data_IF_294815420461
#
_entry.id   IF_294815420461
#
_cell.length_a   1.000
_cell.length_b   1.000
_cell.length_c   1.000
_cell.angle_alpha   90.00
_cell.angle_beta   90.00
_cell.angle_gamma   90.00
#
_symmetry.space_group_name_H-M   'P 1'
#
loop_
_entity.id
_entity.type
_entity.pdbx_description
1 polymer ?
#
# COMPACT_ATOMS: atom_id res chain seq x y z
N UNK A 1 -8.06 -9.60 -13.23
CA UNK A 1 -7.26 -8.15 -12.84
C UNK A 1 -6.56 -8.20 -11.67
N UNK A 2 -4.74 -8.61 -11.70
CA UNK A 2 -3.93 -9.05 -10.63
C UNK A 2 -3.88 -7.68 -9.77
N UNK A 3 -2.99 -7.99 -8.57
CA UNK A 3 -2.41 -7.02 -7.37
C UNK A 3 -1.78 -6.45 -8.08
N UNK A 4 -1.49 -6.57 -9.21
CA UNK A 4 -0.51 -5.26 -9.72
C UNK A 4 -1.24 -3.60 -9.77
N UNK A 5 -2.19 -3.12 -9.00
CA UNK A 5 -2.50 -1.75 -8.49
C UNK A 5 -1.77 -1.11 -7.66
N UNK A 6 -1.59 -2.14 -6.24
CA UNK A 6 -0.36 -1.63 -5.44
C UNK A 6 1.08 -2.31 -6.26
N UNK A 7 1.09 -3.59 -6.36
CA UNK A 7 2.08 -3.41 -7.34
C UNK A 7 2.51 -2.73 -8.91
N UNK A 8 1.85 -1.37 -9.35
CA UNK A 8 2.15 -1.10 -10.41
C UNK A 8 3.34 -0.04 -10.21
N UNK A 9 3.74 0.31 -8.94
CA UNK A 9 4.86 0.94 -8.45
C UNK A 9 5.94 0.11 -8.71
N UNK A 10 5.48 -1.22 -7.94
CA UNK A 10 6.26 -2.58 -8.32
C UNK A 10 6.45 -2.97 -9.62
N UNK A 11 5.72 -2.91 -10.55
CA UNK A 11 5.16 -3.02 -12.38
C UNK A 11 6.23 -1.97 -13.13
N UNK A 12 7.09 -1.47 -13.29
CA UNK A 12 8.10 -0.79 -14.13
C UNK A 12 8.88 -2.29 -14.20
N UNK A 13 8.80 -3.49 -13.80
CA UNK A 13 9.88 -4.58 -13.50
C UNK A 13 9.70 -5.74 -14.90
N UNK A 14 8.78 -5.37 -15.79
CA UNK A 14 8.31 -6.70 -16.82
C UNK A 14 7.94 -5.82 -18.06
N UNK A 15 8.27 -4.99 -18.10
CA UNK A 15 8.61 -3.70 -19.85
C UNK A 15 9.81 -2.96 -20.00
N UNK A 16 11.12 -3.64 -19.95
CA UNK A 16 11.94 -2.86 -21.09
C UNK A 16 12.81 -1.87 -20.50
N UNK A 17 14.00 -1.41 -21.64
CA UNK A 17 15.22 -1.16 -19.95
C UNK A 17 15.51 0.59 -20.69
N UNK A 18 16.47 0.24 -19.36
CA UNK A 18 17.76 1.63 -19.54
C UNK A 18 17.85 2.76 -18.14
N UNK A 19 18.41 2.27 -17.55
CA UNK A 19 19.97 3.18 -16.68
C UNK A 19 19.65 4.21 -15.63
N UNK A 20 19.61 3.80 -14.67
CA UNK A 20 20.84 4.55 -13.53
C UNK A 20 19.93 5.27 -12.53
N UNK A 21 18.99 4.55 -12.01
CA UNK A 21 18.42 4.80 -10.75
C UNK A 21 18.24 3.31 -10.16
N UNK A 22 18.18 2.77 -10.75
CA UNK A 22 18.03 0.97 -10.42
C UNK A 22 18.32 0.25 -9.41
N UNK A 23 19.47 0.46 -8.41
CA UNK A 23 19.91 0.27 -6.87
C UNK A 23 18.77 0.06 -5.85
N UNK A 24 18.75 1.35 -5.64
CA UNK A 24 17.49 2.10 -4.74
C UNK A 24 16.41 1.34 -5.14
N UNK A 25 15.56 0.76 -6.39
CA UNK A 25 14.46 0.45 -6.55
C UNK A 25 14.48 -1.28 -5.91
N UNK A 26 15.48 -1.60 -6.42
CA UNK A 26 15.70 -3.12 -6.40
C UNK A 26 15.51 -3.42 -4.76
N UNK A 27 16.52 -2.92 -4.16
CA UNK A 27 16.72 -2.97 -2.75
C UNK A 27 15.15 -2.56 -1.92
N UNK A 28 14.43 -1.69 -2.26
CA UNK A 28 13.11 -1.11 -2.10
C UNK A 28 12.12 -2.33 -2.34
N UNK A 29 11.97 -3.12 -3.76
CA UNK A 29 11.17 -4.38 -3.68
C UNK A 29 11.48 -5.10 -3.37
N UNK A 30 12.76 -5.69 -3.05
CA UNK A 30 13.58 -6.53 -2.22
C UNK A 30 12.91 -6.66 -0.74
N UNK A 31 12.88 -5.31 -0.17
CA UNK A 31 12.82 -5.17 1.50
C UNK A 31 11.09 -5.43 1.41
N UNK A 32 10.39 -5.33 0.25
CA UNK A 32 8.78 -5.13 0.52
C UNK A 32 7.96 -6.84 0.42
N UNK A 33 8.95 -7.62 -0.70
CA UNK A 33 8.83 -8.68 -0.73
C UNK A 33 9.24 -9.43 0.43
N UNK A 34 10.42 -9.36 1.06
CA UNK A 34 10.41 -10.05 1.91
C UNK A 34 9.88 -9.71 3.53
N UNK A 35 9.06 -8.53 3.58
CA UNK A 35 8.19 -7.80 4.74
C UNK A 35 7.08 -8.69 4.22
N UNK A 36 6.82 -8.64 2.99
CA UNK A 36 5.42 -9.47 2.77
C UNK A 36 4.84 -10.54 3.07
N UNK A 37 6.04 -11.34 2.88
CA UNK A 37 6.10 -12.90 2.87
C UNK A 37 6.14 -13.70 4.44
N UNK A 38 6.97 -12.64 5.48
CA UNK A 38 7.13 -12.66 6.32
C UNK A 38 5.82 -12.67 7.43
N UNK A 39 5.61 -11.73 7.35
CA UNK A 39 4.05 -10.83 7.33
C UNK A 39 2.83 -12.00 6.87
N UNK A 40 2.86 -12.53 5.69
CA UNK A 40 1.82 -14.10 5.31
C UNK A 40 1.83 -14.63 6.31
N UNK A 41 3.17 -14.91 6.53
CA UNK A 41 3.41 -15.96 7.24
C UNK A 41 2.84 -16.28 8.62
N UNK A 42 3.13 -14.92 9.49
CA UNK A 42 2.70 -14.43 10.61
C UNK A 42 1.31 -14.46 11.21
N UNK A 43 0.75 -13.84 9.84
CA UNK A 43 -0.70 -14.01 10.33
C UNK A 43 -1.33 -14.96 9.43
N UNK A 44 -0.89 -15.67 8.78
CA UNK A 44 -2.20 -16.87 8.19
C UNK A 44 -2.54 -16.44 7.14
N UNK A 45 -1.93 -15.67 6.41
CA UNK A 45 -3.24 -14.74 5.42
C UNK A 45 -2.86 -15.57 4.10
N UNK A 46 -3.87 -16.39 3.27
CA UNK A 46 -4.06 -16.82 2.49
C UNK A 46 -3.49 -15.79 0.93
N UNK A 47 -2.75 -16.07 0.43
CA UNK A 47 -2.76 -15.43 -0.91
C UNK A 47 -4.38 -15.29 -1.86
N UNK A 48 -4.91 -15.97 -1.76
CA UNK A 48 -6.36 -15.63 -2.08
C UNK A 48 -7.53 -14.66 -1.00
N UNK A 49 -7.42 -15.14 -0.32
CA UNK A 49 -7.56 -13.63 0.72
C UNK A 49 -6.69 -11.79 0.41
N UNK A 50 -5.66 -12.24 0.09
CA UNK A 50 -4.90 -10.89 -0.03
C UNK A 50 -5.15 -10.63 -1.57
N UNK A 51 -5.72 -11.46 -2.13
CA UNK A 51 -6.52 -11.22 -4.02
C UNK A 51 -7.66 -10.49 -3.53
N UNK A 52 -8.80 -10.98 -2.56
CA UNK A 52 -9.50 -10.29 -2.39
C UNK A 52 -9.51 -8.91 -2.16
N UNK A 53 -8.92 -8.42 -1.37
CA UNK A 53 -8.46 -7.41 -0.50
C UNK A 53 -8.05 -6.16 -2.25
N UNK A 54 -8.24 -6.78 -3.13
CA UNK A 54 -7.89 -5.57 -4.26
C UNK A 54 -9.68 -5.32 -4.97
N UNK A 55 -10.24 -6.45 -4.44
CA UNK A 55 -11.71 -6.43 -5.47
C UNK A 55 -12.90 -5.87 -4.13
N UNK A 56 -12.43 -6.11 -3.00
CA UNK A 56 -13.43 -5.58 -1.86
C UNK A 56 -12.44 -5.31 -0.66
N UNK A 57 -12.62 -3.96 -0.01
CA UNK A 57 -12.56 -3.40 1.18
C UNK A 57 -13.65 -3.90 2.60
N UNK A 58 -14.39 -4.11 1.99
CA UNK A 58 -16.29 -4.69 2.74
C UNK A 58 -15.98 -5.89 3.59
N UNK A 59 -16.17 -5.76 5.16
CA UNK A 59 -15.71 -7.03 5.71
C UNK A 59 -14.34 -7.73 5.93
N UNK A 60 -13.29 -7.05 5.38
CA UNK A 60 -12.20 -7.88 5.88
C UNK A 60 -11.46 -8.03 7.39
N UNK A 61 -11.07 -9.42 7.10
CA UNK A 61 -10.62 -10.27 8.29
C UNK A 61 -9.59 -9.93 9.36
N UNK A 62 -9.94 -9.82 10.23
CA UNK A 62 -8.81 -9.17 11.22
C UNK A 62 -7.58 -9.92 10.89
N UNK A 63 -7.57 -10.75 10.98
CA UNK A 63 -6.08 -11.38 10.38
C UNK A 63 -5.30 -10.47 9.50
N UNK A 64 -6.09 -10.38 8.11
CA UNK A 64 -5.59 -9.60 7.55
C UNK A 64 -5.53 -8.13 7.55
N UNK A 65 -6.33 -7.19 7.89
CA UNK A 65 -5.69 -6.24 8.65
C UNK A 65 -4.23 -6.02 9.48
N UNK A 66 -4.60 -7.08 10.57
CA UNK A 66 -2.63 -7.35 10.83
C UNK A 66 -2.05 -7.34 9.98
N UNK A 67 -2.14 -8.05 9.03
CA UNK A 67 -1.05 -8.06 8.19
C UNK A 67 -0.49 -6.80 6.96
N UNK A 68 -1.51 -6.15 6.98
CA UNK A 68 -1.40 -4.56 6.55
C UNK A 68 -0.55 -3.99 8.04
N UNK A 69 -0.70 -4.23 9.45
CA UNK A 69 -0.05 -3.34 9.92
C UNK A 69 1.16 -3.71 10.09
N UNK A 70 1.82 -4.95 10.38
CA UNK A 70 3.03 -6.07 10.42
C UNK A 70 3.12 -5.24 9.00
N UNK A 71 3.02 -5.55 7.55
CA UNK A 71 3.77 -5.22 6.86
C UNK A 71 4.22 -3.61 6.85
N UNK A 72 3.04 -2.70 7.03
CA UNK A 72 3.39 -1.12 6.95
C UNK A 72 4.32 -1.04 8.25
N UNK A 73 4.77 -1.72 9.45
CA UNK A 73 5.76 -1.56 10.25
C UNK A 73 7.25 -1.77 9.36
N UNK A 74 7.42 -3.44 8.80
CA UNK A 74 8.46 -3.67 8.12
C UNK A 74 9.25 -3.06 7.50
N UNK A 75 7.89 -2.57 5.96
CA UNK A 75 8.37 -1.59 5.26
C UNK A 75 9.28 -0.02 6.20
N UNK A 76 9.04 0.40 6.93
CA UNK A 76 8.73 1.38 8.23
C UNK A 76 7.69 2.69 8.02
N UNK A 77 6.84 2.41 6.81
CA UNK A 77 5.34 3.44 6.65
C UNK A 77 4.82 3.69 8.29
N UNK A 78 5.24 2.70 9.21
CA UNK A 78 4.19 3.01 10.29
C UNK A 78 4.97 2.57 11.79
N UNK A 79 4.81 2.90 12.62
CA UNK A 79 5.45 2.49 13.59
C UNK A 79 4.17 2.45 15.08
N UNK A 80 3.60 1.03 15.24
CA UNK A 80 2.35 1.03 15.97
C UNK A 80 1.48 1.97 15.45
N UNK A 81 0.53 2.76 15.91
CA UNK A 81 -0.64 3.58 15.33
C UNK A 81 -0.06 4.80 14.84
N UNK A 82 1.09 4.93 14.30
CA UNK A 82 2.19 6.43 13.70
C UNK A 82 2.33 6.36 12.45
N UNK A 83 1.78 6.92 11.63
CA UNK A 83 2.20 6.93 9.86
C UNK A 83 3.75 7.61 10.14
N UNK A 84 4.83 7.51 9.63
CA UNK A 84 5.77 7.91 9.08
C UNK A 84 5.45 8.55 7.76
N UNK A 85 5.55 10.16 8.33
CA UNK A 85 5.17 11.20 7.26
C UNK A 85 6.13 11.52 6.40
N UNK A 86 7.54 11.53 6.71
CA UNK A 86 8.32 11.29 5.81
C UNK A 86 8.50 10.41 4.42
N UNK A 87 8.25 8.97 5.07
CA UNK A 87 7.89 8.23 4.26
C UNK A 87 6.97 7.94 3.52
N UNK A 88 5.90 8.59 3.97
CA UNK A 88 4.30 8.62 3.18
C UNK A 88 4.56 9.26 1.88
N UNK A 89 4.89 10.56 2.11
CA UNK A 89 5.16 12.15 1.51
C UNK A 89 5.90 12.08 0.83
N UNK A 90 7.23 10.90 0.51
CA UNK A 90 8.46 10.33 -0.68
C UNK A 90 7.21 9.29 -1.56
N UNK A 91 7.13 8.58 -0.95
CA UNK A 91 6.14 7.64 -1.60
C UNK A 91 5.06 8.44 -2.43
N UNK A 92 4.18 9.10 -1.41
CA UNK A 92 3.21 9.83 -2.80
C UNK A 92 3.71 11.04 -3.74
N UNK A 93 4.81 11.39 -3.27
CA UNK A 93 5.59 12.25 -4.57
C UNK A 93 5.91 11.24 -5.44
N UNK A 94 6.51 9.98 -5.62
CA UNK A 94 7.19 9.30 -6.23
C UNK A 94 5.69 8.42 -6.76
N UNK A 95 4.66 8.04 -6.57
CA UNK A 95 3.11 7.44 -6.85
C UNK A 95 3.00 8.86 -8.08
N UNK A 96 3.14 10.27 -7.37
CA UNK A 96 2.42 11.43 -8.66
C UNK A 96 3.00 11.53 -9.71
N UNK A 97 4.10 11.44 -9.77
CA UNK A 97 5.34 11.45 -10.71
C UNK A 97 5.13 9.93 -11.85
N UNK A 98 4.98 8.74 -11.44
CA UNK A 98 4.50 7.52 -11.89
C UNK A 98 3.16 7.75 -12.39
N UNK A 99 2.20 8.03 -11.77
CA UNK A 99 0.65 7.81 -12.44
C UNK A 99 0.12 9.37 -12.55
N UNK A 100 1.30 10.29 -13.33
CA UNK A 100 0.60 11.81 -13.49
C UNK A 100 -0.74 11.73 -12.30
N UNK A 101 -0.69 12.19 -11.34
CA UNK A 101 -1.65 12.04 -10.12
C UNK A 101 -1.40 13.52 -10.39
N UNK A 102 -2.85 13.72 -9.76
CA UNK A 102 -2.94 15.60 -9.86
C UNK A 102 -3.21 16.19 -8.14
N UNK A 103 -2.89 17.70 -8.34
CA UNK A 103 -2.67 18.30 -6.83
C UNK A 103 -3.87 18.11 -6.08
N UNK A 104 -5.09 17.36 -6.11
CA UNK A 104 -6.89 17.11 -6.15
C UNK A 104 -6.07 15.76 -5.15
N UNK A 105 -5.77 14.83 -5.86
CA UNK A 105 -5.59 13.70 -5.15
C UNK A 105 -4.62 13.42 -4.07
N UNK A 106 -3.49 14.23 -4.52
CA UNK A 106 -3.17 14.65 -2.82
C UNK A 106 -3.39 15.03 -2.00
N UNK A 107 -4.02 16.07 -2.36
CA UNK A 107 -4.95 16.93 -0.96
C UNK A 107 -6.03 16.27 -0.40
N UNK A 108 -6.76 15.16 -1.70
CA UNK A 108 -7.71 14.43 -0.90
C UNK A 108 -6.80 13.46 0.29
N UNK A 109 -5.46 12.43 -0.48
CA UNK A 109 -4.83 11.46 0.13
C UNK A 109 -4.32 11.96 1.84
N UNK A 110 -3.81 13.15 1.81
CA UNK A 110 -3.71 13.86 3.14
C UNK A 110 -4.73 14.00 3.94
N UNK A 111 -5.65 14.74 3.73
CA UNK A 111 -7.18 14.77 4.24
C UNK A 111 -7.50 13.08 4.86
N UNK A 112 -7.33 12.27 4.02
CA UNK A 112 -7.58 10.81 4.24
C UNK A 112 -6.48 10.63 5.88
N UNK A 113 -5.72 10.48 5.31
CA UNK A 113 -4.83 9.47 6.12
C UNK A 113 -4.32 10.89 7.53
N UNK A 114 -4.65 11.91 7.50
CA UNK A 114 -5.35 13.21 9.02
C UNK A 114 -6.22 12.42 9.58
N UNK A 115 -7.58 11.80 8.75
CA UNK A 115 -8.48 11.19 9.83
C UNK A 115 -8.83 10.11 10.11
N UNK A 116 -7.42 9.23 9.68
CA UNK A 116 -7.54 7.74 10.30
C UNK A 116 -7.59 7.85 11.21
N UNK A 117 -8.49 6.80 12.12
CA UNK A 117 -9.12 6.39 13.43
C UNK A 117 -9.02 4.73 13.45
N UNK A 118 -9.15 4.35 14.32
CA UNK A 118 -9.59 2.60 14.34
C UNK A 118 -9.37 2.21 15.95
N UNK A 119 -9.98 1.46 15.83
CA UNK A 119 -9.94 0.93 17.78
C UNK A 119 -8.78 -0.08 17.97
N UNK A 120 -8.00 -0.74 17.07
CA UNK A 120 -6.27 -1.32 17.38
C UNK A 120 -5.77 -0.83 16.37
N UNK A 121 -4.21 -0.94 16.21
CA UNK A 121 -3.17 -0.99 15.11
C UNK A 121 -3.26 -1.73 13.81
N UNK A 122 -4.16 -2.69 13.84
CA UNK A 122 -4.44 -3.90 12.68
C UNK A 122 -6.10 -2.78 12.04
N UNK A 123 -6.70 -1.90 12.23
CA UNK A 123 -7.74 -1.35 12.36
C UNK A 123 -6.95 -0.33 11.66
N UNK A 124 -6.39 0.69 12.47
CA UNK A 124 -5.71 2.36 11.73
C UNK A 124 -4.63 1.43 10.48
N UNK A 125 -3.94 0.48 10.81
CA UNK A 125 -3.16 -0.13 9.75
C UNK A 125 -4.07 -0.65 7.84
N UNK A 126 -5.67 -0.67 8.58
CA UNK A 126 -6.28 -1.08 7.08
C UNK A 126 -7.04 0.51 7.13
N UNK A 127 -7.19 1.68 7.74
CA UNK A 127 -7.78 2.74 7.63
C UNK A 127 -7.02 3.49 6.77
N UNK A 128 -5.83 3.34 6.91
CA UNK A 128 -4.33 4.19 6.26
C UNK A 128 -4.56 3.38 4.96
N UNK A 129 -4.60 2.17 4.55
CA UNK A 129 -4.41 1.48 3.24
C UNK A 129 -5.51 1.54 2.45
N UNK A 130 -6.56 1.39 2.86
CA UNK A 130 -7.88 2.09 2.17
C UNK A 130 -8.08 3.61 1.91
N UNK A 131 -7.36 4.75 2.47
CA UNK A 131 -6.87 6.11 2.04
C UNK A 131 -5.64 5.42 0.97
N UNK A 132 -4.84 5.04 1.01
CA UNK A 132 -3.92 5.21 -0.30
C UNK A 132 -4.37 4.35 -1.64
N UNK A 133 -5.46 3.21 -0.80
CA UNK A 133 -6.41 2.61 -2.05
C UNK A 133 -7.30 2.86 -3.02
N UNK A 134 -7.88 4.17 -2.40
CA UNK A 134 -8.86 5.13 -3.01
C UNK A 134 -9.25 5.31 -4.41
N UNK A 135 -7.79 5.39 -5.12
CA UNK A 135 -7.53 6.06 -6.54
C UNK A 135 -8.28 4.65 -7.61
N UNK A 136 -7.82 3.34 -6.79
CA UNK A 136 -8.03 2.05 -7.43
C UNK A 136 -9.39 2.13 -7.29
N UNK A 137 -10.40 2.39 -6.45
CA UNK A 137 -11.37 1.96 -6.08
C UNK A 137 -12.73 2.99 -6.32
N UNK A 138 -11.98 3.81 -7.30
CA UNK A 138 -12.82 4.89 -7.66
C UNK A 138 -12.82 4.52 -8.87
N UNK A 139 -11.45 4.20 -9.78
CA UNK A 139 -11.93 3.04 -11.00
C UNK A 139 -12.63 1.89 -11.05
N UNK A 140 -12.66 1.62 -10.35
CA UNK A 140 -13.25 0.38 -10.58
C UNK A 140 -14.79 0.04 -10.02
N UNK A 141 -15.52 1.15 -9.18
CA UNK A 141 -16.92 1.77 -9.11
C UNK A 141 -17.71 2.43 -10.27
N UNK A 142 -16.38 2.18 -10.98
CA UNK A 142 -16.90 3.29 -12.50
C UNK A 142 -17.76 2.40 -13.53
N UNK A 143 -18.92 1.70 -13.40
CA UNK A 143 -20.14 1.37 -14.48
C UNK A 143 -21.18 2.00 -13.64
#
# INVERSE_FOLDING_TARGET
>A
MSLGAILFVLGVLYFGPSSSSDDLNEDLAEKFNVAEEKCLEIHRVSEDVRRSLLVSMADVESNVKCFLSCFFEEVGLMKGTELNRTLYDALLEQEMKLSSGSEEEVRFLNACVESVKGEDVCDIAFQYYKCLGHRYYKQSSGA
#
